data_IF_323662746501
#
_entry.id   IF_323662746501
#
_cell.length_a   1.000
_cell.length_b   1.000
_cell.length_c   1.000
_cell.angle_alpha   90.00
_cell.angle_beta   90.00
_cell.angle_gamma   90.00
#
_symmetry.space_group_name_H-M   'P 1'
#
loop_
_entity.id
_entity.type
_entity.pdbx_description
1 polymer ?
#
# COMPACT_ATOMS: atom_id res chain seq x y z
N UNK A 1 18.76 6.33 -16.57
CA UNK A 1 16.70 5.29 -16.19
C UNK A 1 17.60 4.08 -16.18
N UNK A 2 17.39 3.92 -14.91
CA UNK A 2 18.06 2.15 -14.15
C UNK A 2 17.15 1.21 -15.08
N UNK A 3 18.32 0.82 -15.73
CA UNK A 3 18.01 -0.24 -16.72
C UNK A 3 17.57 -1.79 -15.58
N UNK A 4 16.58 -2.60 -15.52
CA UNK A 4 16.62 -3.77 -14.74
C UNK A 4 17.19 -4.82 -15.12
N UNK A 5 17.71 -5.65 -13.99
CA UNK A 5 18.90 -5.71 -13.95
C UNK A 5 18.36 -7.52 -14.48
N UNK A 6 19.64 -8.23 -15.21
CA UNK A 6 18.93 -9.81 -16.15
C UNK A 6 18.58 -10.36 -14.63
N UNK A 7 19.07 -10.62 -13.53
CA UNK A 7 18.66 -10.97 -11.91
C UNK A 7 17.33 -10.08 -11.68
N UNK A 8 16.95 -9.38 -12.03
CA UNK A 8 15.72 -8.83 -11.46
C UNK A 8 14.43 -9.32 -12.18
N UNK A 9 14.81 -9.15 -13.77
CA UNK A 9 14.01 -9.68 -14.92
C UNK A 9 13.56 -11.15 -14.53
N UNK A 10 14.36 -11.77 -14.19
CA UNK A 10 13.76 -13.41 -13.83
C UNK A 10 13.50 -13.55 -12.16
N UNK A 11 13.54 -12.60 -11.30
CA UNK A 11 12.50 -12.93 -10.32
C UNK A 11 11.33 -12.10 -10.27
N UNK A 12 10.91 -11.46 -11.23
CA UNK A 12 9.72 -10.58 -11.73
C UNK A 12 8.94 -11.80 -12.75
N UNK A 13 9.50 -12.72 -13.90
CA UNK A 13 9.20 -13.33 -14.44
C UNK A 13 8.56 -14.63 -13.58
N UNK A 14 9.20 -14.96 -12.48
CA UNK A 14 8.63 -15.57 -11.11
C UNK A 14 7.59 -15.68 -10.71
N UNK A 15 7.78 -14.34 -10.47
CA UNK A 15 6.87 -14.09 -9.17
C UNK A 15 5.46 -14.26 -10.37
N UNK A 16 4.86 -13.34 -11.62
CA UNK A 16 4.43 -13.35 -12.40
C UNK A 16 4.10 -14.63 -12.75
N UNK A 17 4.74 -15.39 -12.88
CA UNK A 17 4.18 -16.67 -13.35
C UNK A 17 3.45 -17.86 -12.27
N UNK A 18 3.92 -17.30 -10.94
CA UNK A 18 3.91 -17.75 -9.71
C UNK A 18 2.41 -16.82 -9.22
N UNK A 19 1.65 -15.90 -9.60
CA UNK A 19 0.90 -15.36 -9.80
C UNK A 19 -0.47 -16.33 -9.56
N UNK A 20 -1.81 -15.62 -8.81
CA UNK A 20 -2.76 -16.87 -8.44
C UNK A 20 -3.27 -16.74 -10.00
N UNK A 21 -4.60 -17.86 -10.23
CA UNK A 21 -5.33 -17.45 -11.36
C UNK A 21 -6.53 -16.26 -11.07
N UNK A 22 -6.56 -16.07 -12.48
CA UNK A 22 -7.31 -14.43 -12.38
C UNK A 22 -8.60 -14.14 -11.28
N UNK A 23 -9.42 -15.36 -11.37
CA UNK A 23 -10.61 -15.23 -10.14
C UNK A 23 -10.08 -15.25 -8.95
N UNK A 24 -8.84 -15.82 -8.22
CA UNK A 24 -8.33 -15.70 -7.30
C UNK A 24 -7.59 -14.38 -6.83
N UNK A 25 -7.26 -13.75 -7.94
CA UNK A 25 -6.58 -12.38 -8.26
C UNK A 25 -7.40 -11.13 -7.82
N UNK A 26 -8.70 -11.34 -8.78
CA UNK A 26 -9.92 -10.32 -8.43
C UNK A 26 -10.27 -10.62 -7.28
N UNK A 27 -10.60 -12.07 -6.65
CA UNK A 27 -11.30 -11.97 -5.59
C UNK A 27 -10.56 -11.22 -4.00
N UNK A 28 -9.13 -11.54 -3.97
CA UNK A 28 -8.36 -11.04 -3.33
C UNK A 28 -8.12 -9.21 -3.93
N UNK A 29 -8.42 -9.16 -4.67
CA UNK A 29 -8.32 -7.78 -4.37
C UNK A 29 -9.91 -6.79 -3.78
N UNK A 30 -10.95 -7.67 -4.30
CA UNK A 30 -12.50 -7.19 -4.15
C UNK A 30 -11.96 -7.26 -2.44
N UNK A 31 -11.59 -8.56 -2.43
CA UNK A 31 -11.70 -8.56 -0.22
C UNK A 31 -10.99 -7.27 0.36
N UNK A 32 -9.87 -7.11 -0.06
CA UNK A 32 -9.46 -5.78 0.18
C UNK A 32 -9.47 -4.68 0.02
N UNK A 33 -10.67 -4.35 -1.06
CA UNK A 33 -11.25 -3.36 -1.08
C UNK A 33 -12.10 -2.85 -0.03
N UNK A 34 -13.16 -4.28 -0.39
CA UNK A 34 -14.22 -4.42 0.48
C UNK A 34 -14.08 -4.28 2.32
N UNK A 35 -13.08 -4.62 2.70
CA UNK A 35 -12.83 -5.31 4.35
C UNK A 35 -11.53 -4.54 4.27
N UNK A 36 -10.93 -3.97 3.71
CA UNK A 36 -9.01 -3.27 4.02
C UNK A 36 -9.55 -1.98 3.98
N UNK A 37 -10.46 -1.49 3.29
CA UNK A 37 -10.52 0.02 3.21
C UNK A 37 -10.71 0.65 4.49
N UNK A 38 -10.32 1.48 5.17
CA UNK A 38 -10.73 1.51 6.39
C UNK A 38 -10.54 3.66 6.59
N UNK A 39 -9.26 4.01 7.42
CA UNK A 39 -9.37 5.45 7.73
C UNK A 39 -7.73 5.89 6.59
N UNK A 40 -7.30 4.83 5.87
CA UNK A 40 -6.06 5.04 5.08
C UNK A 40 -6.37 4.77 3.32
N UNK A 41 -5.52 5.72 3.14
CA UNK A 41 -5.81 5.58 1.08
C UNK A 41 -4.25 4.60 0.89
N UNK A 42 -4.65 3.36 0.57
CA UNK A 42 -3.53 2.22 -0.06
C UNK A 42 -3.57 2.49 -1.59
N UNK A 43 -4.31 2.48 -2.08
CA UNK A 43 -4.23 3.08 -3.58
C UNK A 43 -5.76 3.34 -4.18
N UNK A 44 -5.93 3.74 -5.87
CA UNK A 44 -7.08 4.14 -6.33
C UNK A 44 -7.69 2.89 -6.88
N UNK A 45 -8.91 2.78 -6.14
CA UNK A 45 -9.35 1.19 -6.21
C UNK A 45 -9.91 0.75 -8.11
N UNK A 46 -10.79 1.77 -8.27
CA UNK A 46 -11.23 1.63 -9.94
C UNK A 46 -9.28 1.57 -10.27
N UNK A 47 -8.64 2.04 -10.51
CA UNK A 47 -7.40 2.28 -11.07
C UNK A 47 -6.61 0.50 -11.28
N UNK A 48 -6.46 0.46 -9.47
CA UNK A 48 -6.07 -0.48 -9.71
C UNK A 48 -6.29 -2.11 -10.37
N UNK A 49 -8.51 -1.87 -9.94
CA UNK A 49 -8.87 -3.17 -10.92
C UNK A 49 -9.02 -2.90 -12.85
N UNK A 50 -8.86 -1.75 -13.08
CA UNK A 50 -8.35 -2.19 -14.30
C UNK A 50 -7.05 -2.29 -14.51
N UNK A 51 -6.03 -2.19 -14.11
CA UNK A 51 -4.95 -2.34 -14.12
C UNK A 51 -4.57 -3.81 -14.17
N UNK A 52 -5.25 -4.62 -13.28
CA UNK A 52 -5.03 -5.66 -12.88
C UNK A 52 -5.96 -6.62 -13.97
N UNK A 53 -7.23 -6.18 -14.38
CA UNK A 53 -8.14 -6.87 -15.39
C UNK A 53 -7.08 -6.55 -17.07
N UNK A 54 -6.38 -5.43 -16.90
CA UNK A 54 -5.45 -5.94 -18.62
C UNK A 54 -3.90 -7.07 -17.84
N UNK A 55 -3.17 -6.82 -16.76
CA UNK A 55 -2.32 -7.52 -16.35
C UNK A 55 -2.72 -8.69 -17.25
N UNK A 56 -3.93 -9.45 -16.99
CA UNK A 56 -4.28 -10.78 -17.37
C UNK A 56 -5.12 -10.71 -18.27
N UNK A 57 -5.57 -10.01 -19.11
CA UNK A 57 -5.75 -10.09 -20.35
C UNK A 57 -5.27 -9.68 -21.56
N UNK A 58 -3.87 -9.13 -21.27
CA UNK A 58 -2.58 -8.78 -22.64
C UNK A 58 -1.49 -9.93 -21.99
N UNK A 59 -0.93 -10.64 -22.13
CA UNK A 59 0.19 -11.49 -22.11
C UNK A 59 1.54 -10.28 -22.45
N UNK A 60 1.07 -9.34 -23.60
CA UNK A 60 1.90 -8.43 -23.68
C UNK A 60 2.17 -6.80 -22.93
N UNK A 61 1.35 -7.14 -21.67
CA UNK A 61 1.20 -5.81 -21.11
C UNK A 61 2.37 -5.47 -20.38
N UNK A 62 2.89 -4.42 -20.13
CA UNK A 62 4.49 -3.60 -20.00
C UNK A 62 4.36 -4.09 -18.07
N UNK A 63 2.71 -4.05 -17.79
CA UNK A 63 2.66 -3.91 -15.89
C UNK A 63 3.25 -5.56 -15.42
N UNK A 64 3.58 -7.02 -16.57
CA UNK A 64 4.00 -8.14 -16.28
C UNK A 64 5.14 -7.72 -16.18
N UNK A 65 6.15 -7.01 -16.52
CA UNK A 65 7.32 -6.18 -16.63
C UNK A 65 7.82 -5.40 -15.52
N UNK A 66 6.70 -4.79 -15.12
CA UNK A 66 7.04 -3.87 -14.24
C UNK A 66 7.26 -4.45 -12.67
N UNK A 67 8.32 -4.04 -12.05
CA UNK A 67 8.67 -4.70 -10.77
C UNK A 67 8.18 -3.85 -9.66
N UNK A 68 7.69 -3.13 -9.69
CA UNK A 68 7.04 -2.17 -8.85
C UNK A 68 5.68 -2.28 -9.00
N UNK A 69 5.01 -2.41 -10.00
CA UNK A 69 3.67 -2.84 -10.25
C UNK A 69 3.28 -4.53 -9.08
N UNK A 70 4.37 -5.34 -10.03
CA UNK A 70 4.39 -6.71 -9.59
C UNK A 70 4.46 -6.21 -8.11
N UNK A 71 5.46 -6.07 -7.39
CA UNK A 71 5.53 -6.18 -6.09
C UNK A 71 4.36 -5.28 -4.96
N UNK A 72 4.00 -4.41 -5.79
CA UNK A 72 2.69 -3.84 -4.68
C UNK A 72 1.51 -4.95 -5.40
N UNK A 73 1.15 -5.54 -6.22
CA UNK A 73 0.07 -6.58 -6.12
C UNK A 73 -0.04 -7.44 -5.24
N UNK A 74 1.20 -7.95 -5.33
CA UNK A 74 1.80 -8.94 -4.31
C UNK A 74 1.17 -8.75 -2.98
N UNK A 75 1.93 -7.18 -2.98
CA UNK A 75 1.42 -7.03 -1.41
C UNK A 75 -0.15 -6.58 -1.26
N UNK A 76 -0.81 -6.49 -1.96
CA UNK A 76 -2.36 -6.40 -2.11
C UNK A 76 -2.88 -7.43 -1.78
N UNK A 77 -2.42 -8.75 -2.57
CA UNK A 77 -2.85 -9.76 -2.03
C UNK A 77 -2.55 -10.02 -1.01
N UNK A 78 -1.34 -10.19 -0.45
CA UNK A 78 -1.11 -10.71 1.30
C UNK A 78 -2.07 -9.46 2.22
N UNK A 79 -2.19 -8.81 1.71
CA UNK A 79 -3.62 -8.01 3.08
C UNK A 79 -4.64 -8.43 2.60
N UNK A 80 -5.15 -8.69 1.41
CA UNK A 80 -6.43 -8.80 1.52
C UNK A 80 -6.67 -10.29 2.15
N UNK A 81 -5.95 -10.94 1.97
CA UNK A 81 -5.77 -12.27 2.25
C UNK A 81 -6.33 -12.37 3.65
N UNK A 82 -6.07 -11.40 4.73
CA UNK A 82 -6.23 -11.12 6.20
C UNK A 82 -7.80 -11.29 6.52
N UNK A 83 -8.77 -11.13 5.47
CA UNK A 83 -10.03 -10.82 5.26
C UNK A 83 -10.79 -11.78 4.43
N UNK A 84 -10.37 -12.83 3.87
CA UNK A 84 -11.03 -14.05 3.44
C UNK A 84 -11.80 -14.80 3.70
N UNK A 85 -11.62 -15.11 5.18
CA UNK A 85 -12.54 -15.70 6.22
C UNK A 85 -14.50 -14.66 6.03
N UNK A 86 -13.67 -13.25 5.55
CA UNK A 86 -15.01 -12.69 6.06
C UNK A 86 -16.20 -12.14 4.62
N UNK A 87 -15.25 -13.04 3.64
CA UNK A 87 -16.23 -13.43 2.58
C UNK A 87 -16.76 -14.41 2.35
N UNK A 88 -16.38 -15.31 3.11
CA UNK A 88 -17.22 -16.63 2.95
C UNK A 88 -18.53 -16.82 3.62
N UNK A 89 -19.20 -17.36 2.90
CA UNK A 89 -20.75 -17.52 3.26
C UNK A 89 -20.97 -18.19 4.86
N UNK A 90 -22.04 -17.60 5.70
CA UNK A 90 -22.09 -18.39 7.31
C UNK A 90 -22.31 -19.91 6.93
N UNK A 91 -22.57 -20.53 5.90
CA UNK A 91 -23.33 -21.75 6.05
C UNK A 91 -21.75 -22.84 6.33
N UNK A 92 -20.54 -22.54 6.08
CA UNK A 92 -19.01 -23.23 5.37
C UNK A 92 -18.39 -23.74 6.95
N UNK A 93 -19.09 -23.37 8.16
CA UNK A 93 -18.15 -23.44 8.94
C UNK A 93 -18.25 -24.89 9.57
N UNK A 94 -16.69 -25.71 9.82
CA UNK A 94 -16.77 -26.11 11.39
C UNK A 94 -15.64 -27.19 10.32
N UNK A 95 -15.50 -27.99 9.42
CA UNK A 95 -14.59 -28.92 8.75
C UNK A 95 -12.92 -28.39 8.34
N UNK A 96 -12.13 -28.04 9.32
CA UNK A 96 -10.75 -27.85 9.40
C UNK A 96 -9.87 -27.21 9.10
N UNK A 97 -9.99 -26.43 10.50
CA UNK A 97 -9.34 -25.37 10.92
C UNK A 97 -7.93 -25.96 12.18
N UNK A 98 -7.55 -26.58 11.15
CA UNK A 98 -5.93 -26.94 11.60
C UNK A 98 -4.51 -25.56 11.82
N UNK A 99 -3.94 -25.43 12.23
CA UNK A 99 -3.22 -24.46 12.46
C UNK A 99 -3.39 -23.48 11.11
N UNK A 100 -3.64 -21.93 11.29
CA UNK A 100 -4.02 -21.15 10.37
C UNK A 100 -2.97 -20.69 9.81
N UNK A 101 -2.24 -21.60 9.28
CA UNK A 101 -1.02 -20.70 8.08
C UNK A 101 -1.52 -19.76 7.23
N UNK A 102 -0.80 -18.23 7.36
CA UNK A 102 -1.33 -17.62 7.28
C UNK A 102 -1.09 -17.78 5.18
N UNK A 103 -2.70 -17.17 4.85
CA UNK A 103 -2.90 -17.74 3.14
C UNK A 103 -2.13 -16.40 2.37
N UNK A 104 -1.75 -15.28 3.12
CA UNK A 104 -1.03 -14.23 2.30
C UNK A 104 0.72 -14.21 2.36
N UNK A 105 1.10 -15.28 3.25
CA UNK A 105 2.31 -15.45 3.51
C UNK A 105 3.47 -15.67 1.99
N UNK A 106 2.63 -16.22 1.44
CA UNK A 106 3.19 -16.41 0.18
C UNK A 106 3.35 -15.05 -0.80
N UNK A 107 2.45 -14.49 -0.77
CA UNK A 107 2.62 -13.55 -1.61
C UNK A 107 3.43 -12.65 -0.92
N UNK A 108 3.49 -12.13 0.29
CA UNK A 108 4.08 -11.52 1.06
C UNK A 108 5.70 -11.57 0.87
N UNK A 109 6.21 -13.31 0.89
CA UNK A 109 7.50 -13.85 0.55
C UNK A 109 7.96 -13.03 -0.73
N UNK A 110 7.19 -13.09 -2.00
CA UNK A 110 7.57 -12.58 -3.42
C UNK A 110 7.38 -11.33 -3.24
N UNK A 111 6.90 -10.56 -2.38
CA UNK A 111 6.80 -9.44 -2.13
C UNK A 111 7.82 -8.65 -2.24
N UNK A 112 8.44 -9.00 -0.44
CA UNK A 112 9.50 -8.92 -0.08
C UNK A 112 10.99 -9.15 -0.76
N UNK A 113 11.36 -10.49 -1.93
CA UNK A 113 12.16 -10.77 -2.88
C UNK A 113 12.31 -9.47 -3.90
N UNK A 114 11.21 -9.07 -4.55
CA UNK A 114 10.97 -8.20 -5.26
C UNK A 114 11.18 -6.52 -4.42
N UNK A 115 11.09 -6.22 -3.04
CA UNK A 115 11.35 -4.77 -2.32
C UNK A 115 13.05 -5.16 -2.77
N UNK A 116 13.35 -6.05 -2.53
CA UNK A 116 14.71 -5.64 -2.08
C UNK A 116 16.09 -5.08 -4.13
N UNK A 117 15.00 -5.43 -4.94
CA UNK A 117 15.13 -4.59 -6.32
C UNK A 117 14.77 -3.40 -6.25
N UNK A 118 13.93 -3.13 -5.36
CA UNK A 118 13.28 -1.72 -5.42
C UNK A 118 13.80 -0.53 -4.33
N UNK A 119 14.86 -1.12 -3.57
CA UNK A 119 15.28 -0.35 -2.04
C UNK A 119 15.35 1.08 -2.78
N UNK A 120 16.36 1.24 -3.47
CA UNK A 120 17.04 2.60 -4.22
C UNK A 120 16.04 3.21 -5.09
N UNK A 121 15.08 2.82 -5.67
CA UNK A 121 14.08 2.94 -6.70
C UNK A 121 13.00 3.64 -6.25
N UNK A 122 13.12 4.82 -6.04
CA UNK A 122 11.74 5.75 -4.93
C UNK A 122 11.00 5.88 -6.26
N UNK A 123 9.77 5.29 -6.30
CA UNK A 123 8.26 5.54 -7.41
C UNK A 123 7.15 5.00 -6.50
N UNK A 124 6.22 6.09 -6.91
CA UNK A 124 4.76 5.95 -6.50
C UNK A 124 4.43 4.36 -5.91
N UNK A 125 4.87 3.07 -6.98
CA UNK A 125 4.42 2.00 -6.97
C UNK A 125 5.65 1.29 -5.62
N UNK A 126 6.55 1.80 -5.89
CA UNK A 126 7.55 1.28 -4.71
C UNK A 126 7.15 1.38 -2.50
N UNK A 127 6.42 3.48 -3.08
CA UNK A 127 6.12 3.43 -1.83
C UNK A 127 4.71 2.53 -1.12
N UNK A 128 4.10 2.85 -2.28
CA UNK A 128 2.73 1.72 -2.14
C UNK A 128 3.06 0.01 -1.84
N UNK A 129 3.87 -0.08 -2.07
CA UNK A 129 4.24 -1.88 -1.88
C UNK A 129 4.65 -1.96 -0.58
N UNK A 130 6.06 -0.67 -0.16
CA UNK A 130 6.62 -0.77 1.27
C UNK A 130 5.27 -0.90 2.04
N UNK A 131 4.49 0.29 1.82
CA UNK A 131 3.79 0.99 2.86
C UNK A 131 2.67 -0.60 2.70
N UNK A 132 1.98 -1.01 1.95
CA UNK A 132 1.27 -2.14 2.43
C UNK A 132 1.93 -2.88 2.69
N UNK A 133 3.35 -3.81 2.73
CA UNK A 133 3.96 -4.79 3.27
C UNK A 133 3.75 -4.35 4.71
N UNK A 134 3.94 -2.99 5.17
CA UNK A 134 3.77 -2.51 6.37
C UNK A 134 2.71 -2.80 7.11
N UNK A 135 1.86 -2.34 6.48
CA UNK A 135 0.23 -2.50 7.15
C UNK A 135 -0.03 -4.22 7.52
N UNK A 136 0.19 -5.44 6.20
CA UNK A 136 0.08 -6.82 6.37
C UNK A 136 0.91 -7.08 7.44
N UNK A 137 2.25 -6.39 8.08
CA UNK A 137 2.65 -7.45 9.12
C UNK A 137 2.26 -6.39 10.11
N UNK A 138 1.21 -5.55 10.57
CA UNK A 138 0.84 -4.72 11.69
C UNK A 138 0.03 -6.18 13.16
N UNK A 139 -0.19 -6.79 12.87
CA UNK A 139 -0.89 -7.99 13.82
C UNK A 139 0.60 -8.17 14.69
N UNK A 140 -0.21 -8.52 16.04
CA UNK A 140 1.05 -7.74 17.11
C UNK A 140 2.40 -9.10 16.77
N UNK A 141 2.09 -10.12 16.01
CA UNK A 141 3.52 -11.18 15.54
C UNK A 141 4.71 -10.37 14.91
N UNK A 142 4.23 -9.39 14.30
CA UNK A 142 4.98 -8.84 13.50
C UNK A 142 5.70 -7.79 12.96
N UNK A 143 4.77 -6.79 14.55
CA UNK A 143 4.98 -5.10 14.59
C UNK A 143 6.83 -4.96 14.53
N UNK A 144 7.42 -5.10 14.62
CA UNK A 144 8.61 -4.70 14.62
C UNK A 144 9.45 -4.46 12.80
N UNK A 145 9.08 -5.68 12.55
CA UNK A 145 8.87 -5.68 11.08
C UNK A 145 7.85 -4.89 10.18
N UNK A 146 6.70 -4.51 10.60
CA UNK A 146 6.04 -3.69 10.09
C UNK A 146 6.87 -2.07 10.28
N UNK A 147 6.58 -1.95 11.32
CA UNK A 147 7.66 -0.56 11.58
C UNK A 147 9.01 -0.14 10.55
N UNK A 148 9.47 -0.88 10.16
CA UNK A 148 11.00 -1.17 9.32
C UNK A 148 10.14 -0.64 8.16
N UNK A 149 9.41 -1.34 7.59
CA UNK A 149 8.61 -1.14 6.33
C UNK A 149 7.52 -0.12 6.22
N UNK A 150 7.19 0.75 7.44
CA UNK A 150 6.07 2.11 7.48
C UNK A 150 7.59 2.94 7.06
N UNK A 151 9.17 2.76 7.93
CA UNK A 151 10.13 3.62 7.94
C UNK A 151 10.72 3.61 6.66
N UNK A 152 10.58 2.39 5.46
CA UNK A 152 10.96 2.71 4.24
C UNK A 152 10.16 3.11 3.45
N UNK A 153 8.82 3.12 3.93
CA UNK A 153 8.01 3.64 2.61
C UNK A 153 7.93 5.04 3.27
N UNK A 154 8.22 5.40 4.41
CA UNK A 154 7.95 7.07 4.56
C UNK A 154 9.17 7.68 4.02
N UNK A 155 10.57 7.00 3.98
CA UNK A 155 12.13 7.65 3.22
C UNK A 155 11.58 7.95 1.84
N UNK A 156 10.97 6.33 1.08
CA UNK A 156 10.72 6.79 -0.58
C UNK A 156 9.86 7.67 -0.74
N UNK A 157 8.81 8.01 0.43
CA UNK A 157 8.16 8.90 0.07
C UNK A 157 8.64 10.52 0.06
N UNK A 158 9.11 10.85 0.82
CA UNK A 158 10.29 12.09 1.31
C UNK A 158 11.12 11.82 0.03
N UNK A 159 11.90 10.89 -0.42
CA UNK A 159 12.47 11.01 -1.81
C UNK A 159 11.93 11.38 -3.22
N UNK A 160 11.17 10.90 -3.22
CA UNK A 160 9.93 11.32 -4.67
C UNK A 160 9.52 12.76 -4.37
N UNK A 161 9.57 13.00 -2.72
CA UNK A 161 8.98 14.59 -2.44
C UNK A 161 7.18 14.82 -2.29
N UNK A 162 6.63 13.42 -1.95
CA UNK A 162 5.25 13.37 -1.46
C UNK A 162 5.03 13.82 -0.26
N UNK A 163 5.83 14.68 0.36
CA UNK A 163 5.35 15.09 1.76
C UNK A 163 5.01 16.84 1.33
N UNK A 164 5.73 17.38 -0.01
CA UNK A 164 5.58 18.70 -0.57
C UNK A 164 4.54 18.78 -1.02
N UNK A 165 3.95 20.18 -1.53
CA UNK A 165 2.43 20.36 -2.31
C UNK A 165 2.40 19.90 -3.65
N UNK A 166 2.25 19.09 -4.61
CA UNK A 166 2.67 18.84 -6.20
C UNK A 166 2.48 19.96 -6.95
N UNK A 167 3.47 20.70 -7.02
CA UNK A 167 3.15 22.15 -8.25
C UNK A 167 3.69 22.21 -9.19
N UNK A 168 4.43 20.43 -9.79
CA UNK A 168 4.75 20.57 -11.19
C UNK A 168 3.76 20.24 -11.96
N UNK A 169 4.31 21.51 -12.80
CA UNK A 169 3.55 21.77 -14.59
C UNK A 169 3.16 19.80 -15.18
N UNK A 170 2.35 20.09 -15.82
CA UNK A 170 1.67 18.60 -16.33
C UNK A 170 0.96 17.49 -15.27
N UNK A 171 1.11 17.79 -13.78
CA UNK A 171 -0.13 16.77 -12.91
C UNK A 171 -1.38 17.44 -12.95
N UNK A 172 -2.20 16.55 -12.93
CA UNK A 172 -3.54 16.30 -13.42
C UNK A 172 -3.81 16.25 -11.97
N UNK A 173 -5.10 16.99 -11.53
CA UNK A 173 -5.56 17.54 -10.03
C UNK A 173 -5.87 16.16 -9.51
N UNK A 174 -6.37 15.28 -10.22
CA UNK A 174 -6.74 13.51 -9.26
C UNK A 174 -5.27 13.18 -8.86
N UNK A 175 -4.09 13.16 -9.65
CA UNK A 175 -2.90 13.07 -9.89
C UNK A 175 -1.76 13.28 -8.66
N UNK A 176 -2.36 14.70 -8.48
CA UNK A 176 -2.11 15.34 -7.37
C UNK A 176 -2.69 15.50 -6.42
N UNK A 177 -4.21 14.47 -6.07
CA UNK A 177 -4.50 14.27 -4.92
C UNK A 177 -4.27 12.79 -4.69
N UNK A 178 -4.43 12.25 -5.36
CA UNK A 178 -3.51 10.42 -5.32
C UNK A 178 -2.34 10.86 -4.50
N UNK A 179 -1.74 11.40 -4.84
CA UNK A 179 0.11 12.09 -4.27
C UNK A 179 -0.29 12.35 -2.34
N UNK A 180 -1.33 13.17 -2.08
CA UNK A 180 -1.67 14.17 -0.96
C UNK A 180 -2.44 12.85 -0.66
N UNK A 181 -3.11 11.84 -0.99
CA UNK A 181 -3.67 10.95 0.01
C UNK A 181 -3.02 10.17 0.46
N UNK A 182 -1.78 9.61 -0.42
CA UNK A 182 -0.76 8.31 -0.26
C UNK A 182 0.39 9.26 0.72
N UNK A 183 0.64 10.50 0.87
CA UNK A 183 1.08 11.35 1.74
C UNK A 183 0.90 11.04 2.97
N UNK A 184 -0.35 11.49 3.16
CA UNK A 184 -1.23 11.72 4.48
C UNK A 184 -1.37 9.67 5.48
N UNK A 185 -1.44 9.13 4.35
CA UNK A 185 -1.45 8.05 4.94
C UNK A 185 0.06 7.04 5.12
N UNK A 186 0.56 7.15 4.31
CA UNK A 186 1.65 6.69 5.27
C UNK A 186 2.80 7.74 6.29
N UNK A 187 2.29 8.86 6.53
CA UNK A 187 2.87 9.57 7.75
C UNK A 187 1.60 9.77 8.89
N UNK A 188 0.78 9.66 8.39
CA UNK A 188 -0.36 9.37 9.68
C UNK A 188 -0.21 7.85 10.42
N UNK A 189 -0.08 6.61 9.21
CA UNK A 189 0.34 5.21 9.74
C UNK A 189 1.38 5.15 10.42
N UNK A 190 2.51 5.85 9.95
CA UNK A 190 4.38 5.65 10.54
C UNK A 190 3.98 5.81 12.08
N UNK A 191 3.51 7.62 11.87
CA UNK A 191 3.90 8.30 13.09
C UNK A 191 2.62 7.76 14.66
N UNK A 192 1.46 7.50 14.21
CA UNK A 192 0.46 6.27 14.87
C UNK A 192 1.58 4.87 15.41
N UNK A 193 1.96 4.11 14.67
CA UNK A 193 3.12 2.93 14.87
C UNK A 193 4.30 4.05 15.98
N UNK A 194 4.98 4.77 15.77
CA UNK A 194 6.20 5.30 16.43
C UNK A 194 5.48 5.88 17.76
N UNK A 195 4.73 6.06 17.52
CA UNK A 195 3.82 7.00 19.06
C UNK A 195 3.74 5.77 19.80
N UNK A 196 2.98 4.65 19.11
CA UNK A 196 2.38 3.31 20.38
C UNK A 196 3.72 2.52 20.95
N UNK A 197 4.62 2.66 19.59
CA UNK A 197 5.96 1.91 20.12
C UNK A 197 7.72 2.09 20.78
N UNK A 198 6.62 3.94 21.28
CA UNK A 198 7.63 4.64 21.31
C UNK A 198 8.88 5.03 21.15
N UNK A 199 9.08 5.14 19.81
CA UNK A 199 9.84 5.41 18.73
C UNK A 199 10.01 6.90 18.86
N UNK A 200 11.75 7.29 18.22
CA UNK A 200 11.49 8.38 17.74
C UNK A 200 10.70 9.00 16.75
N UNK A 201 10.41 10.40 17.02
CA UNK A 201 9.82 10.67 15.64
C UNK A 201 10.68 10.87 14.53
N UNK A 202 9.98 10.49 12.85
CA UNK A 202 11.06 10.33 11.85
C UNK A 202 11.42 11.69 11.15
N UNK A 203 10.10 12.85 11.77
CA UNK A 203 10.30 13.69 10.57
C UNK A 203 9.43 14.70 11.20
N UNK A 204 10.09 15.81 11.05
CA UNK A 204 8.82 17.19 11.68
C UNK A 204 7.85 17.71 10.81
N UNK A 205 6.97 17.90 11.40
CA UNK A 205 5.67 18.81 10.62
C UNK A 205 5.95 19.89 9.89
N UNK A 206 7.23 20.50 10.09
CA UNK A 206 7.64 22.33 9.60
C UNK A 206 8.05 21.84 7.95
N UNK A 207 8.21 20.42 7.87
CA UNK A 207 8.70 20.35 5.94
C UNK A 207 7.52 19.94 5.59
N UNK A 208 6.60 19.66 6.27
CA UNK A 208 5.31 19.25 4.91
C UNK A 208 4.49 20.55 4.49
N UNK A 209 4.67 20.38 3.39
CA UNK A 209 3.77 21.80 2.46
C UNK A 209 2.46 20.97 2.12
N UNK A 210 2.80 19.57 1.76
CA UNK A 210 1.67 19.13 0.74
C UNK A 210 0.07 19.01 1.85
N UNK A 211 -0.91 20.13 1.04
CA UNK A 211 -2.32 20.48 1.49
C UNK A 211 -3.02 18.63 1.72
N UNK A 212 -3.70 18.89 3.08
CA UNK A 212 -4.74 17.57 3.06
C UNK A 212 -5.49 16.97 2.31
N UNK A 213 -5.54 15.83 1.95
CA UNK A 213 -6.48 15.76 0.83
C UNK A 213 -7.94 16.50 1.14
N UNK A 214 -8.81 16.48 -0.27
CA UNK A 214 -9.99 17.29 -0.31
C UNK A 214 -10.58 16.13 -1.29
N UNK A 215 -12.34 16.27 -1.47
CA UNK A 215 -13.23 15.28 -2.19
C UNK A 215 -12.34 15.58 -3.49
N UNK A 216 -13.10 15.08 -5.02
CA UNK A 216 -12.38 15.24 -6.29
C UNK A 216 -13.92 14.33 -6.82
N UNK A 217 -14.24 14.55 -8.12
CA UNK A 217 -15.24 14.17 -8.83
C UNK A 217 -14.78 12.42 -8.51
N UNK A 218 -13.23 11.88 -9.08
CA UNK A 218 -12.83 10.41 -9.50
C UNK A 218 -13.55 9.78 -7.82
N UNK A 219 -13.60 10.55 -6.91
CA UNK A 219 -14.14 9.80 -5.88
C UNK A 219 -15.31 8.74 -6.02
N UNK A 220 -15.98 9.15 -6.65
CA UNK A 220 -17.51 8.53 -7.17
C UNK A 220 -17.21 7.01 -8.41
N UNK A 221 -15.79 7.00 -8.02
CA UNK A 221 -15.54 5.56 -9.15
C UNK A 221 -15.11 4.71 -7.66
N UNK A 222 -14.67 4.97 -6.25
CA UNK A 222 -14.16 4.48 -5.55
C UNK A 222 -15.69 3.65 -5.10
N UNK A 223 -15.35 2.11 -4.76
CA UNK A 223 -16.27 1.56 -3.97
C UNK A 223 -16.97 2.09 -2.62
N UNK A 224 -15.71 2.05 -1.82
CA UNK A 224 -15.76 3.09 -0.40
C UNK A 224 -14.92 4.38 -0.58
N UNK A 225 -15.70 5.01 -0.39
CA UNK A 225 -14.99 6.89 -0.86
C UNK A 225 -14.80 6.90 1.31
N UNK A 226 -13.77 6.83 1.53
CA UNK A 226 -13.35 7.43 2.68
C UNK A 226 -12.00 8.56 2.79
N UNK A 227 -12.55 9.52 1.91
CA UNK A 227 -11.18 10.66 2.02
C UNK A 227 -12.18 11.62 3.51
N UNK A 228 -13.08 11.62 3.43
CA UNK A 228 -13.67 12.44 4.39
C UNK A 228 -12.72 11.92 6.28
N UNK A 229 -12.72 10.62 6.31
CA UNK A 229 -11.96 9.73 7.28
C UNK A 229 -10.35 9.79 7.48
N UNK A 230 -9.52 9.96 5.88
CA UNK A 230 -8.36 10.58 5.85
C UNK A 230 -8.48 11.99 5.90
N UNK A 231 -9.42 12.82 5.71
CA UNK A 231 -9.17 14.22 6.57
C UNK A 231 -8.62 14.07 7.63
N UNK A 232 -10.10 14.01 8.44
CA UNK A 232 -9.81 13.74 10.17
C UNK A 232 -9.08 12.82 10.68
N UNK A 233 -8.52 12.23 10.31
CA UNK A 233 -7.46 11.30 10.74
C UNK A 233 -5.90 12.06 10.27
N UNK A 234 -6.21 12.50 9.62
CA UNK A 234 -4.38 13.07 8.87
C UNK A 234 -4.35 14.27 10.07
N UNK A 235 -5.66 15.36 10.69
CA UNK A 235 -5.60 16.41 11.15
C UNK A 235 -5.43 15.69 12.72
N UNK A 236 -5.92 14.66 13.02
CA UNK A 236 -5.98 14.12 14.90
C UNK A 236 -4.41 13.65 14.83
N UNK A 237 -3.98 13.18 13.58
CA UNK A 237 -2.04 12.95 13.98
C UNK A 237 -1.50 13.89 14.19
N UNK A 238 -1.67 14.94 12.97
CA UNK A 238 -1.27 16.61 13.30
C UNK A 238 -1.15 16.94 14.69
N UNK A 239 -2.48 16.91 15.14
CA UNK A 239 -2.55 17.30 16.94
C UNK A 239 -1.64 16.29 17.51
N UNK A 240 -1.44 15.41 17.58
CA UNK A 240 -1.18 14.15 18.31
C UNK A 240 0.53 14.13 18.35
N UNK A 241 1.11 14.53 17.04
CA UNK A 241 2.58 14.75 16.92
C UNK A 241 3.03 15.97 17.87
N UNK A 242 2.17 17.32 17.43
CA UNK A 242 2.91 18.38 18.54
C UNK A 242 2.76 17.93 19.67
N UNK A 243 1.70 17.34 20.36
CA UNK A 243 1.78 16.90 21.67
C UNK A 243 2.82 15.60 22.20
N UNK A 244 2.79 15.10 21.54
CA UNK A 244 4.41 14.06 21.61
C UNK A 244 5.42 14.66 21.65
N UNK A 245 5.81 15.99 21.44
CA UNK A 245 7.11 16.72 21.42
C UNK A 245 7.58 16.67 23.00
N UNK A 246 8.33 16.26 23.78
CA UNK A 246 8.93 16.46 24.76
C UNK A 246 9.08 18.39 25.25
N UNK A 247 8.71 18.53 25.92
CA UNK A 247 8.96 20.24 26.14
C UNK A 247 10.36 20.69 26.61
#
# INVERSE_FOLDING_TARGET
>A
ADSQSPAELRRVRKAVRDFPPRGVAEFLLEVCITYGTDLFFYFDQAQLTAELGAFYSDEGCRLRSDTGFVCFVLAVFALGSHWTSLARPAEEDERVVGKEEDPGRIFYDQARILMADLIDRPCLRSVQAAYVLGVYLMPASAISASYVYMGLALRKALAIGLHLEPDEPGLSEDEKEMRRRLWWSVYSLERTVTIKLNRPRSISQDIITARLPRPVPRDAEQKFDNVQHQILYAQLVRIIDKLSEPA
#
